data_IF_583195137775
#
_entry.id   IF_583195137775
#
_cell.length_a   1.000
_cell.length_b   1.000
_cell.length_c   1.000
_cell.angle_alpha   90.00
_cell.angle_beta   90.00
_cell.angle_gamma   90.00
#
_symmetry.space_group_name_H-M   'P 1'
#
loop_
_entity.id
_entity.type
_entity.pdbx_description
1 polymer ?
#
# COMPACT_ATOMS: atom_id res chain seq x y z
N UNK A 1 -11.24 -15.36 -3.08
CA UNK A 1 -10.80 -15.27 -4.88
C UNK A 1 -10.35 -16.09 -5.30
N UNK A 2 -8.90 -16.94 -4.59
CA UNK A 2 -8.52 -17.86 -5.59
C UNK A 2 -8.80 -19.10 -4.53
N UNK A 3 -9.82 -19.34 -3.52
CA UNK A 3 -10.19 -20.61 -2.73
C UNK A 3 -10.37 -21.93 -4.17
N UNK A 4 -10.94 -21.67 -4.70
CA UNK A 4 -11.25 -22.86 -5.51
C UNK A 4 -10.10 -22.72 -7.14
N UNK A 5 -9.37 -21.75 -7.21
CA UNK A 5 -8.58 -22.21 -7.96
C UNK A 5 -7.59 -23.39 -7.92
N UNK A 6 -7.08 -23.52 -8.77
CA UNK A 6 -5.60 -24.58 -8.85
C UNK A 6 -4.34 -23.72 -8.35
N UNK A 7 -3.97 -24.17 -7.13
CA UNK A 7 -2.32 -23.40 -6.77
C UNK A 7 -1.93 -24.75 -6.37
N UNK A 8 -0.73 -24.99 -7.20
CA UNK A 8 0.23 -25.40 -7.63
C UNK A 8 1.80 -24.92 -8.40
N UNK A 9 2.94 -25.06 -7.85
CA UNK A 9 3.64 -24.62 -8.30
C UNK A 9 3.87 -22.93 -8.11
N UNK A 10 2.97 -21.83 -9.22
CA UNK A 10 3.32 -20.98 -9.10
C UNK A 10 1.94 -20.33 -9.27
N UNK A 11 1.69 -19.17 -8.75
CA UNK A 11 0.85 -18.13 -8.80
C UNK A 11 0.95 -16.79 -8.41
N UNK A 12 0.92 -16.31 -9.40
CA UNK A 12 1.13 -14.59 -9.76
C UNK A 12 -0.23 -14.40 -9.66
N UNK A 13 0.05 -12.73 -8.54
CA UNK A 13 -1.44 -11.94 -8.46
C UNK A 13 -0.80 -10.66 -8.79
N UNK A 14 0.01 -10.35 -9.55
CA UNK A 14 0.75 -8.61 -9.91
C UNK A 14 1.49 -9.28 -10.71
N UNK A 15 1.56 -8.40 -12.25
CA UNK A 15 2.45 -8.57 -13.70
C UNK A 15 2.50 -7.27 -14.07
N UNK A 16 3.24 -6.48 -14.37
CA UNK A 16 3.40 -4.96 -14.92
C UNK A 16 3.68 -5.25 -16.16
N UNK A 17 3.95 -6.37 -16.73
CA UNK A 17 3.53 -6.19 -18.71
C UNK A 17 2.29 -6.62 -18.96
N UNK A 18 1.00 -6.99 -18.03
CA UNK A 18 -0.49 -7.25 -18.70
C UNK A 18 -0.86 -5.83 -19.04
N UNK A 19 -2.23 -5.72 -19.62
CA UNK A 19 -2.81 -5.22 -20.07
C UNK A 19 -3.81 -4.00 -19.16
N UNK A 20 -3.95 -4.95 -17.65
CA UNK A 20 -4.31 -4.48 -16.55
C UNK A 20 -4.29 -5.10 -15.83
N UNK A 21 -2.41 -3.99 -15.32
CA UNK A 21 -1.96 -5.12 -14.13
C UNK A 21 -2.26 -4.86 -12.80
N UNK A 22 -3.56 -3.79 -12.56
CA UNK A 22 -3.99 -3.69 -11.14
C UNK A 22 -5.47 -3.98 -11.40
N UNK A 23 -5.91 -5.15 -12.17
CA UNK A 23 -7.39 -5.40 -12.31
C UNK A 23 -7.61 -6.06 -11.14
N UNK A 24 -7.28 -6.72 -10.20
CA UNK A 24 -7.73 -7.47 -9.23
C UNK A 24 -6.79 -6.70 -7.68
N UNK A 25 -6.36 -5.21 -7.83
CA UNK A 25 -6.20 -4.27 -6.79
C UNK A 25 -6.87 -2.94 -6.85
N UNK A 26 -7.08 -2.92 -5.58
CA UNK A 26 -7.29 -1.44 -5.30
C UNK A 26 -5.96 -0.33 -5.15
N UNK A 27 -6.04 0.53 -5.20
CA UNK A 27 -5.04 2.34 -5.45
C UNK A 27 -5.36 2.84 -4.10
N UNK A 28 -4.95 3.34 -3.40
CA UNK A 28 -5.50 4.41 -2.35
C UNK A 28 -4.16 5.42 -2.92
N UNK A 29 -4.40 6.51 -3.12
CA UNK A 29 -3.55 7.93 -3.04
C UNK A 29 -4.25 8.99 -2.26
N UNK A 30 -3.47 9.15 -1.12
CA UNK A 30 -4.59 10.37 -0.36
C UNK A 30 -4.17 11.49 -1.24
N UNK A 31 -5.07 12.13 -1.65
CA UNK A 31 -5.10 13.69 -2.15
C UNK A 31 -4.98 14.44 -0.33
N UNK A 32 -4.12 15.33 -0.06
CA UNK A 32 -4.48 16.57 0.90
C UNK A 32 -5.11 17.79 0.30
N UNK A 33 -6.42 17.71 1.17
CA UNK A 33 -7.20 19.10 1.17
C UNK A 33 -6.28 20.16 0.88
N UNK A 34 -5.56 21.02 0.89
CA UNK A 34 -5.10 22.06 0.86
C UNK A 34 -6.12 23.05 1.22
N UNK A 35 -7.01 23.37 2.02
CA UNK A 35 -7.28 24.51 2.47
C UNK A 35 -6.66 25.57 2.39
N UNK A 36 -6.96 26.37 1.39
CA UNK A 36 -5.86 27.95 0.38
C UNK A 36 -5.91 28.32 2.08
N UNK A 37 -4.35 28.74 2.25
CA UNK A 37 -4.18 29.65 3.49
C UNK A 37 -5.11 31.03 3.66
N UNK A 38 -5.26 31.46 2.62
CA UNK A 38 -6.23 32.70 2.38
C UNK A 38 -7.66 32.69 3.21
N UNK A 39 -8.59 31.56 3.94
CA UNK A 39 -9.41 31.45 4.07
C UNK A 39 -9.58 31.92 5.50
N UNK A 40 -8.34 30.90 6.32
CA UNK A 40 -8.23 30.43 7.63
C UNK A 40 -7.70 31.92 8.17
N UNK A 41 -6.83 32.95 7.10
CA UNK A 41 -5.60 33.95 7.51
C UNK A 41 -7.12 35.22 7.80
N UNK A 42 -8.05 35.54 6.50
CA UNK A 42 -9.32 35.89 6.72
C UNK A 42 -10.41 35.68 7.80
N UNK A 43 -10.46 34.80 7.94
CA UNK A 43 -11.46 34.19 8.74
C UNK A 43 -10.39 34.52 10.56
N UNK A 44 -9.48 34.46 10.58
CA UNK A 44 -8.89 34.91 12.13
C UNK A 44 -8.63 36.00 11.70
N UNK A 45 -8.47 37.27 10.99
CA UNK A 45 -9.09 38.55 10.70
C UNK A 45 -10.06 38.97 10.98
N UNK A 46 -10.98 38.35 10.68
CA UNK A 46 -12.32 38.60 10.35
C UNK A 46 -12.78 38.61 12.01
N UNK A 47 -12.16 37.27 12.89
CA UNK A 47 -12.39 37.28 14.46
C UNK A 47 -11.45 38.04 15.10
N UNK A 48 -10.29 38.75 14.39
CA UNK A 48 -10.03 39.65 15.42
C UNK A 48 -10.32 41.39 15.01
N UNK A 49 -11.28 41.30 14.03
CA UNK A 49 -12.44 42.54 13.89
C UNK A 49 -13.29 42.55 14.50
N UNK A 50 -13.47 41.84 15.13
CA UNK A 50 -15.19 41.88 16.48
C UNK A 50 -14.67 41.37 17.72
N UNK A 51 -13.87 41.98 18.56
CA UNK A 51 -14.19 42.30 19.61
C UNK A 51 -14.76 43.69 19.61
N UNK A 52 -16.26 43.56 19.69
CA UNK A 52 -16.86 44.48 20.12
C UNK A 52 -18.43 44.42 19.66
N UNK A 53 -18.95 43.20 20.36
CA UNK A 53 -20.63 42.70 20.42
C UNK A 53 -20.61 41.61 20.91
N UNK A 54 -20.19 40.91 22.63
CA UNK A 54 -21.12 40.25 23.01
C UNK A 54 -22.24 40.15 23.80
N UNK A 55 -22.62 38.99 23.36
CA UNK A 55 -24.36 38.90 24.04
C UNK A 55 -25.49 38.08 23.28
N UNK A 56 -25.14 37.73 22.32
CA UNK A 56 -26.67 37.04 21.80
C UNK A 56 -25.87 35.47 21.18
N UNK A 57 -25.26 35.06 20.82
CA UNK A 57 -24.65 34.00 19.97
C UNK A 57 -24.56 32.67 20.86
N UNK A 58 -24.37 32.98 22.05
CA UNK A 58 -24.17 31.64 22.84
C UNK A 58 -25.14 30.57 23.68
N UNK A 59 -26.59 31.43 22.68
CA UNK A 59 -28.14 30.51 23.32
C UNK A 59 -28.85 29.84 22.31
N UNK A 60 -27.95 29.98 20.82
CA UNK A 60 -28.15 29.37 19.43
C UNK A 60 -27.40 28.48 19.30
N UNK A 61 -26.36 28.24 19.77
CA UNK A 61 -25.26 27.30 19.45
C UNK A 61 -25.63 25.71 20.18
N UNK A 62 -26.55 25.79 21.00
CA UNK A 62 -26.45 24.39 22.03
C UNK A 62 -28.18 23.83 22.03
N UNK A 63 -28.95 24.38 20.71
CA UNK A 63 -30.00 24.09 20.66
C UNK A 63 -30.25 23.05 19.23
N UNK A 64 -29.22 23.25 18.50
CA UNK A 64 -29.60 22.84 16.79
C UNK A 64 -28.20 21.94 16.41
N UNK A 65 -27.94 21.32 17.31
CA UNK A 65 -26.88 19.85 16.51
C UNK A 65 -27.71 19.24 16.16
N UNK A 66 -28.02 19.46 14.78
CA UNK A 66 -28.33 18.37 13.77
C UNK A 66 -27.32 18.19 12.60
N UNK A 67 -27.76 16.54 12.25
CA UNK A 67 -26.29 15.74 12.11
C UNK A 67 -25.27 16.52 10.62
N UNK A 68 -24.44 15.83 10.70
CA UNK A 68 -23.00 16.33 9.60
C UNK A 68 -23.58 16.09 8.28
N UNK A 69 -24.10 15.27 8.28
CA UNK A 69 -24.77 15.39 6.49
C UNK A 69 -25.95 16.36 5.95
N UNK A 70 -26.15 17.45 6.79
CA UNK A 70 -26.87 18.82 6.00
C UNK A 70 -25.53 19.78 6.12
N UNK A 71 -24.03 19.99 6.42
CA UNK A 71 -23.18 20.88 6.07
C UNK A 71 -22.45 20.42 4.88
N UNK A 72 -22.64 19.48 4.38
CA UNK A 72 -22.25 19.36 3.07
C UNK A 72 -22.99 19.45 1.78
N UNK A 73 -24.21 19.58 2.25
CA UNK A 73 -24.90 20.19 0.90
C UNK A 73 -25.23 21.53 1.14
N UNK A 74 -25.54 22.11 1.62
CA UNK A 74 -25.09 24.14 1.80
C UNK A 74 -24.21 24.72 1.00
N UNK A 75 -22.96 23.45 0.98
CA UNK A 75 -21.46 24.04 0.30
C UNK A 75 -21.24 24.00 -1.28
N UNK A 76 -22.43 23.52 -1.72
CA UNK A 76 -22.37 22.82 -2.93
C UNK A 76 -22.88 24.07 -4.36
N UNK A 77 -23.75 25.20 -3.61
CA UNK A 77 -24.36 26.27 -4.51
C UNK A 77 -23.35 27.07 -4.37
N UNK A 78 -22.59 27.55 -3.36
CA UNK A 78 -21.76 28.61 -3.59
C UNK A 78 -20.62 28.99 -3.35
N UNK A 79 -19.98 29.53 -4.09
CA UNK A 79 -18.12 29.54 -4.08
C UNK A 79 -17.50 28.43 -4.77
N UNK A 80 -17.06 28.13 -6.05
CA UNK A 80 -16.05 27.40 -6.95
C UNK A 80 -14.52 28.34 -6.60
N UNK A 81 -14.24 28.72 -4.93
CA UNK A 81 -13.17 28.72 -4.81
C UNK A 81 -11.72 28.27 -5.33
N UNK A 82 -10.86 27.92 -5.80
CA UNK A 82 -10.18 26.69 -6.16
C UNK A 82 -9.54 26.15 -5.15
N UNK A 83 -9.88 25.15 -4.23
CA UNK A 83 -9.41 23.97 -4.45
C UNK A 83 -8.14 23.38 -4.54
N UNK A 84 -7.02 23.97 -4.84
CA UNK A 84 -5.86 22.95 -5.02
C UNK A 84 -5.84 22.07 -4.19
N UNK A 85 -6.19 20.73 -4.59
CA UNK A 85 -5.78 19.59 -3.32
C UNK A 85 -5.18 19.03 -4.32
N UNK A 86 -3.86 19.20 -3.41
CA UNK A 86 -2.37 18.54 -3.28
C UNK A 86 -2.18 17.32 -3.59
N UNK A 87 -2.02 16.55 -4.58
CA UNK A 87 -2.03 15.14 -4.53
C UNK A 87 -0.68 14.91 -3.97
N UNK A 88 -0.36 14.29 -2.91
CA UNK A 88 1.13 13.39 -2.59
C UNK A 88 1.21 12.14 -2.75
N UNK A 89 0.93 11.34 -3.79
CA UNK A 89 1.66 9.93 -4.31
C UNK A 89 0.42 10.02 -6.01
N UNK A 90 1.38 9.09 -6.37
CA UNK A 90 1.07 8.50 -7.64
C UNK A 90 1.42 6.72 -7.93
N UNK A 91 0.53 6.57 -8.88
CA UNK A 91 0.49 5.08 -9.07
C UNK A 91 0.66 5.27 -10.57
N UNK A 92 2.10 4.89 -11.50
CA UNK A 92 1.83 5.39 -13.29
C UNK A 92 3.04 3.58 -12.94
N UNK A 93 2.56 3.66 -14.36
CA UNK A 93 3.33 2.63 -15.48
C UNK A 93 4.44 3.18 -16.33
N UNK A 94 5.52 2.69 -15.63
CA UNK A 94 6.78 3.40 -16.76
C UNK A 94 8.25 2.85 -16.71
N UNK A 95 8.54 2.76 -17.66
CA UNK A 95 9.97 1.94 -18.64
C UNK A 95 10.87 2.02 -17.91
N UNK A 96 11.67 0.90 -16.87
CA UNK A 96 12.66 1.01 -15.96
C UNK A 96 13.84 1.10 -16.96
N UNK A 97 15.16 1.62 -17.17
CA UNK A 97 16.01 1.41 -17.69
C UNK A 97 17.02 -0.18 -17.41
N UNK A 98 16.74 -0.32 -16.37
CA UNK A 98 17.86 -1.18 -15.90
C UNK A 98 17.38 -2.39 -16.22
N UNK A 99 16.06 -2.66 -16.27
CA UNK A 99 15.52 -4.09 -17.00
C UNK A 99 15.39 -3.48 -18.43
N UNK A 100 14.96 -2.43 -18.52
CA UNK A 100 14.55 -1.91 -20.64
C UNK A 100 12.83 -2.66 -20.18
N UNK A 101 12.02 -2.67 -19.03
CA UNK A 101 10.72 -3.08 -19.48
C UNK A 101 10.00 -2.18 -18.74
N UNK A 102 8.60 -2.68 -19.05
CA UNK A 102 7.72 -1.52 -18.16
C UNK A 102 7.60 -2.57 -16.70
N UNK A 103 7.24 -1.70 -15.68
CA UNK A 103 7.48 -1.66 -14.12
C UNK A 103 6.00 -0.55 -13.95
N UNK A 104 5.60 -1.03 -12.48
CA UNK A 104 4.52 -0.23 -11.75
C UNK A 104 5.34 0.23 -10.78
N UNK A 105 5.29 1.74 -10.72
CA UNK A 105 5.65 2.64 -9.83
C UNK A 105 4.79 2.92 -8.87
N UNK A 106 4.99 2.89 -7.59
CA UNK A 106 4.04 4.08 -6.38
C UNK A 106 4.63 4.40 -5.53
N UNK A 107 5.12 6.18 -5.75
CA UNK A 107 5.45 6.75 -5.03
C UNK A 107 4.43 8.07 -4.40
N UNK A 108 4.81 7.98 -2.95
CA UNK A 108 4.26 8.94 -2.31
C UNK A 108 5.13 9.61 -1.37
N UNK A 109 4.79 10.70 -1.00
CA UNK A 109 5.48 11.42 0.45
C UNK A 109 5.58 11.15 2.16
N UNK A 110 4.22 10.32 1.77
CA UNK A 110 3.93 9.50 3.26
C UNK A 110 3.71 8.42 2.52
N UNK A 111 4.60 6.94 3.25
CA UNK A 111 4.68 5.79 3.05
C UNK A 111 3.36 5.30 3.46
N UNK A 112 2.78 5.37 4.09
CA UNK A 112 1.42 4.55 4.81
C UNK A 112 -0.04 5.32 4.14
N UNK A 113 0.41 6.12 3.43
CA UNK A 113 -1.04 7.01 2.71
C UNK A 113 -1.07 6.99 1.05
N UNK A 114 -0.13 6.36 0.38
CA UNK A 114 -0.12 5.69 -0.85
C UNK A 114 0.28 4.00 -0.93
N UNK A 115 -1.02 3.38 -1.35
CA UNK A 115 -0.32 2.11 -1.25
C UNK A 115 -1.34 1.03 -2.73
N UNK A 116 -1.18 0.16 -2.90
CA UNK A 116 -2.13 -0.98 -3.29
C UNK A 116 -2.47 -2.01 -2.42
N UNK A 117 -3.60 -2.52 -2.63
CA UNK A 117 -3.99 -3.50 -1.89
C UNK A 117 -5.23 -4.52 -2.83
N UNK A 118 -4.75 -5.76 -2.43
CA UNK A 118 -5.14 -6.91 -2.82
C UNK A 118 -5.69 -7.95 -1.57
N UNK A 119 -7.34 -7.94 -1.99
CA UNK A 119 -7.61 -7.83 -3.51
C UNK A 119 -8.59 -6.60 -2.91
N UNK A 120 -9.06 -5.92 -4.34
CA UNK A 120 -9.05 -4.63 -4.27
C UNK A 120 -10.74 -4.47 -3.46
N UNK A 121 -12.02 -5.37 -3.10
CA UNK A 121 -12.87 -5.43 -2.35
C UNK A 121 -12.21 -5.82 -1.03
N UNK A 122 -12.62 -4.53 0.37
CA UNK A 122 -11.92 -4.80 1.05
C UNK A 122 -12.74 -5.93 1.92
N UNK A 123 -13.59 -6.26 1.75
CA UNK A 123 -15.11 -7.29 2.36
C UNK A 123 -13.77 -9.02 1.69
N UNK A 124 -13.63 -8.61 0.52
CA UNK A 124 -13.14 -10.33 -0.13
C UNK A 124 -11.47 -10.72 0.59
N UNK A 125 -10.96 -11.63 0.34
CA UNK A 125 -10.33 -12.57 0.25
C UNK A 125 -9.52 -13.07 -0.41
N UNK A 126 -7.96 -13.41 -0.66
CA UNK A 126 -7.52 -13.67 -1.35
C UNK A 126 -8.10 -15.15 -1.22
N UNK A 127 -7.71 -15.99 -0.44
CA UNK A 127 -7.60 -17.12 0.04
C UNK A 127 -6.47 -18.57 -0.60
N UNK A 128 -4.60 -17.90 -0.56
CA UNK A 128 -3.88 -18.30 -1.50
C UNK A 128 -3.20 -19.28 -0.25
N UNK A 129 -3.03 -20.11 -0.67
CA UNK A 129 -2.17 -21.43 0.56
C UNK A 129 -1.14 -21.78 0.35
N UNK A 130 -0.26 -21.33 -0.81
CA UNK A 130 0.80 -21.37 -1.23
C UNK A 130 1.90 -20.69 -0.03
N UNK A 131 3.01 -21.41 0.58
CA UNK A 131 3.56 -21.34 1.59
C UNK A 131 4.78 -19.92 1.21
N UNK A 132 5.29 -19.68 0.08
CA UNK A 132 6.30 -18.83 -0.03
C UNK A 132 5.12 -17.55 -1.11
N UNK A 133 5.73 -16.72 -0.56
CA UNK A 133 5.75 -14.91 -1.26
C UNK A 133 6.81 -14.68 -1.87
N UNK A 134 6.69 -13.96 -3.04
CA UNK A 134 8.23 -13.72 -3.60
C UNK A 134 7.80 -12.31 -4.45
N UNK A 135 8.43 -11.03 -4.29
CA UNK A 135 7.93 -9.66 -4.38
C UNK A 135 9.38 -9.83 -5.04
N UNK A 136 9.23 -8.94 -6.54
CA UNK A 136 10.06 -8.44 -7.45
C UNK A 136 9.93 -6.93 -7.17
N UNK A 137 10.87 -6.43 -6.44
CA UNK A 137 10.81 -4.81 -6.10
C UNK A 137 12.34 -4.19 -6.44
N UNK A 138 12.09 -2.92 -7.11
CA UNK A 138 13.30 -2.02 -7.13
C UNK A 138 13.78 -1.22 -5.97
N UNK A 139 14.43 -1.20 -5.41
CA UNK A 139 14.79 0.02 -4.05
C UNK A 139 14.94 1.27 -4.69
N UNK A 140 14.49 2.18 -4.27
CA UNK A 140 14.17 3.82 -4.78
C UNK A 140 15.24 4.54 -3.66
N UNK A 141 16.15 3.63 -2.56
CA UNK A 141 16.12 4.17 -1.73
C UNK A 141 15.67 5.72 -0.73
N UNK A 142 14.02 5.13 -0.77
CA UNK A 142 13.56 5.49 0.23
C UNK A 142 12.61 4.88 1.04
N UNK A 143 11.94 4.95 2.28
CA UNK A 143 11.07 4.49 2.76
C UNK A 143 10.40 3.53 1.87
N UNK A 144 10.09 2.45 2.53
CA UNK A 144 9.20 1.23 1.67
C UNK A 144 8.70 -0.01 2.86
N UNK A 145 7.59 -0.28 2.65
CA UNK A 145 6.96 -1.47 3.48
C UNK A 145 5.74 -1.72 2.64
N UNK A 146 5.54 -3.01 3.02
CA UNK A 146 4.38 -4.02 2.64
C UNK A 146 3.54 -4.74 4.07
N UNK A 147 2.64 -5.35 3.94
CA UNK A 147 1.79 -6.13 4.57
C UNK A 147 1.46 -6.89 3.86
N UNK A 148 1.01 -8.30 4.80
CA UNK A 148 0.51 -9.38 4.59
C UNK A 148 -0.79 -9.94 5.29
N UNK A 149 -1.50 -10.21 5.20
CA UNK A 149 -2.89 -10.52 6.14
C UNK A 149 -2.57 -12.13 5.93
N UNK A 150 -2.57 -12.40 7.20
CA UNK A 150 -2.50 -14.05 6.84
C UNK A 150 -3.90 -15.14 7.69
N UNK A 151 -4.29 -16.24 8.03
CA UNK A 151 -5.13 -16.77 8.84
C UNK A 151 -4.40 -17.93 9.35
N UNK A 152 -4.58 -18.33 10.50
CA UNK A 152 -3.71 -19.36 11.48
C UNK A 152 -4.89 -20.55 11.68
N UNK A 153 -4.52 -21.40 12.11
CA UNK A 153 -5.04 -22.71 12.46
C UNK A 153 -6.28 -22.33 13.30
N UNK A 154 -5.75 -21.67 14.24
CA UNK A 154 -6.44 -21.10 15.18
C UNK A 154 -7.92 -19.97 15.11
N UNK A 155 -8.10 -20.07 13.75
CA UNK A 155 -9.06 -18.76 12.82
C UNK A 155 -8.57 -17.26 13.69
N UNK A 156 -7.33 -17.35 13.64
CA UNK A 156 -6.77 -15.31 13.76
C UNK A 156 -6.28 -15.25 12.55
N UNK A 157 -6.82 -14.02 12.65
CA UNK A 157 -6.13 -13.02 11.57
C UNK A 157 -4.73 -12.05 12.08
N UNK A 158 -3.88 -12.63 11.15
CA UNK A 158 -2.92 -12.01 11.20
C UNK A 158 -1.94 -11.12 10.50
N UNK A 159 -1.58 -9.81 11.21
CA UNK A 159 -0.32 -9.76 9.78
C UNK A 159 1.14 -9.20 10.24
N UNK A 160 1.51 -9.63 8.73
CA UNK A 160 3.17 -9.50 8.78
C UNK A 160 3.70 -8.28 8.12
N UNK A 161 4.02 -6.66 8.51
CA UNK A 161 4.20 -5.97 7.89
C UNK A 161 6.26 -6.30 8.07
N UNK A 162 6.72 -5.64 6.65
CA UNK A 162 8.43 -5.49 6.34
C UNK A 162 8.40 -4.17 6.15
N UNK A 163 9.20 -3.39 6.14
CA UNK A 163 10.14 -2.27 6.27
C UNK A 163 11.32 -1.69 6.87
N UNK A 164 11.81 -0.98 5.59
CA UNK A 164 13.39 -1.02 5.77
C UNK A 164 13.92 -0.12 6.59
N UNK A 165 12.65 0.82 7.22
CA UNK A 165 13.04 2.08 8.15
C UNK A 165 12.71 0.73 9.33
N UNK A 166 12.87 0.17 9.50
CA UNK A 166 12.06 -1.11 11.03
C UNK A 166 13.83 -1.40 11.39
N UNK A 167 14.17 -1.55 12.61
CA UNK A 167 15.68 -1.71 12.66
C UNK A 167 15.34 -3.27 13.28
N UNK A 168 14.55 -3.45 14.15
CA UNK A 168 13.93 -4.67 14.98
C UNK A 168 13.01 -5.44 14.51
N UNK A 169 12.66 -6.90 14.97
CA UNK A 169 11.65 -7.65 14.97
C UNK A 169 10.70 -7.63 15.97
N UNK A 170 9.24 -6.76 16.52
CA UNK A 170 8.06 -6.81 17.27
C UNK A 170 6.97 -7.63 16.87
N UNK A 171 7.14 -8.62 17.93
CA UNK A 171 5.52 -9.84 17.70
C UNK A 171 4.50 -8.97 18.72
N UNK A 172 3.49 -8.50 17.90
CA UNK A 172 2.45 -8.35 19.03
C UNK A 172 1.22 -9.21 18.70
N UNK A 173 -0.16 -9.65 19.34
CA UNK A 173 -1.03 -10.90 19.18
C UNK A 173 -1.65 -10.67 17.44
N UNK A 174 -1.64 -9.21 16.75
CA UNK A 174 -2.73 -9.31 15.50
C UNK A 174 -1.23 -8.83 14.46
N UNK A 175 0.16 -8.19 14.98
CA UNK A 175 1.06 -7.70 14.34
C UNK A 175 2.06 -8.57 14.71
N UNK A 176 3.17 -8.71 13.33
CA UNK A 176 4.76 -8.78 13.53
C UNK A 176 5.45 -7.74 12.47
N UNK A 177 5.74 -6.72 12.93
CA UNK A 177 6.79 -6.13 12.04
C UNK A 177 8.25 -6.56 12.39
N UNK A 178 8.98 -6.82 11.09
CA UNK A 178 9.91 -6.92 10.74
C UNK A 178 10.85 -5.85 9.94
N UNK A 179 12.12 -5.63 9.94
CA UNK A 179 12.89 -5.30 9.18
C UNK A 179 13.53 -5.64 8.26
N UNK A 180 13.59 -4.93 6.85
CA UNK A 180 13.95 -5.64 5.51
C UNK A 180 15.41 -4.68 5.05
N UNK A 181 16.16 -5.40 4.72
CA UNK A 181 17.31 -4.80 4.15
C UNK A 181 17.12 -5.02 2.65
N UNK A 182 17.39 -4.12 1.88
CA UNK A 182 17.23 -3.85 0.69
C UNK A 182 18.66 -3.56 -0.03
N UNK A 183 19.16 -3.99 -0.94
CA UNK A 183 20.32 -4.15 -1.80
C UNK A 183 20.05 -2.65 -2.84
N UNK A 184 20.87 -2.14 -3.39
CA UNK A 184 20.79 -1.58 -4.57
C UNK A 184 20.29 -2.10 -6.16
N UNK A 185 19.36 -1.33 -6.06
CA UNK A 185 18.35 -1.82 -7.57
C UNK A 185 17.69 -2.63 -7.11
N UNK A 186 17.45 -4.25 -8.24
CA UNK A 186 16.35 -4.56 -8.37
C UNK A 186 16.70 -6.13 -7.31
N UNK A 187 15.45 -5.79 -6.28
CA UNK A 187 15.70 -6.90 -5.55
C UNK A 187 14.94 -8.32 -5.31
N UNK A 188 14.90 -9.45 -5.11
CA UNK A 188 14.28 -10.87 -5.02
C UNK A 188 13.58 -10.85 -3.39
N UNK A 189 12.75 -10.36 -3.17
CA UNK A 189 12.21 -10.70 -1.83
C UNK A 189 11.62 -11.93 -1.75
N UNK A 190 11.64 -12.96 -0.74
CA UNK A 190 11.53 -14.14 -0.44
C UNK A 190 10.71 -14.33 0.83
N UNK A 191 9.41 -14.94 0.87
CA UNK A 191 9.16 -14.78 2.56
C UNK A 191 8.63 -16.36 2.57
N UNK A 192 8.77 -16.68 3.49
CA UNK A 192 7.98 -18.15 4.09
C UNK A 192 7.09 -17.84 4.69
N UNK A 193 5.95 -17.53 4.64
CA UNK A 193 4.48 -17.37 5.44
C UNK A 193 4.31 -18.40 6.75
N UNK A 194 4.35 -19.68 6.19
CA UNK A 194 4.27 -20.84 6.68
C UNK A 194 5.13 -20.82 8.22
N UNK A 195 6.67 -20.53 8.05
CA UNK A 195 7.96 -20.39 8.81
C UNK A 195 7.50 -19.47 9.98
N UNK A 196 7.48 -18.21 9.02
CA UNK A 196 6.96 -16.97 9.73
C UNK A 196 5.89 -16.70 10.67
N UNK A 197 4.92 -17.54 10.53
CA UNK A 197 3.70 -17.79 11.30
C UNK A 197 4.08 -19.06 12.61
N UNK A 198 4.61 -20.19 12.02
CA UNK A 198 5.37 -21.12 13.60
C UNK A 198 6.65 -20.00 14.28
N UNK A 199 7.16 -19.42 13.15
CA UNK A 199 8.21 -18.48 14.50
C UNK A 199 7.75 -17.81 15.19
N UNK A 200 6.58 -16.60 14.99
CA UNK A 200 5.95 -15.81 15.86
C UNK A 200 5.29 -15.89 16.56
N UNK A 201 3.88 -17.26 16.33
CA UNK A 201 3.18 -17.19 16.96
C UNK A 201 2.84 -18.66 17.52
N UNK A 202 3.67 -19.54 17.21
CA UNK A 202 3.48 -20.96 17.65
C UNK A 202 2.22 -21.45 16.70
N UNK A 203 1.89 -20.67 15.86
CA UNK A 203 0.63 -21.83 15.00
C UNK A 203 0.91 -22.00 14.12
N UNK A 204 -0.07 -22.28 13.00
CA UNK A 204 0.04 -23.08 11.26
C UNK A 204 -0.40 -22.14 10.65
N UNK A 205 0.19 -21.63 9.26
CA UNK A 205 -0.12 -20.75 8.33
C UNK A 205 -1.33 -21.82 7.60
N UNK A 206 -2.35 -21.28 7.54
CA UNK A 206 -3.83 -21.75 6.79
C UNK A 206 -3.90 -20.97 5.13
N UNK A 207 -3.58 -19.36 5.13
CA UNK A 207 -4.26 -19.36 3.68
C UNK A 207 -3.21 -17.73 4.06
N UNK A 208 -3.06 -17.00 2.92
CA UNK A 208 -2.99 -15.35 2.70
C UNK A 208 -4.39 -14.93 2.48
N UNK A 209 -5.00 -13.43 3.11
CA UNK A 209 -6.35 -13.73 3.03
C UNK A 209 -5.97 -11.76 2.27
N UNK A 210 -4.67 -11.04 2.06
CA UNK A 210 -4.64 -9.78 1.84
C UNK A 210 -2.94 -9.53 1.71
N UNK A 211 -2.73 -8.53 0.47
CA UNK A 211 -1.56 -8.06 0.17
C UNK A 211 -2.11 -6.81 -0.03
N UNK A 212 -0.94 -5.86 0.89
CA UNK A 212 -0.81 -4.74 0.87
C UNK A 212 0.78 -3.65 0.61
N UNK A 213 0.83 -3.15 -0.42
CA UNK A 213 2.44 -2.45 -1.31
C UNK A 213 2.21 -1.03 -1.02
N UNK A 214 3.12 -0.67 0.02
CA UNK A 214 3.29 1.04 0.10
C UNK A 214 4.10 1.42 -0.51
N UNK A 215 3.89 3.07 -0.73
CA UNK A 215 4.84 3.92 -1.48
C UNK A 215 5.98 3.62 -1.52
N UNK A 216 7.17 4.53 -2.51
CA UNK A 216 8.38 4.49 -2.83
C UNK A 216 8.68 3.20 -2.85
N UNK A 217 8.40 2.47 -4.52
CA UNK A 217 8.89 1.48 -4.62
C UNK A 217 9.12 0.74 -6.22
N UNK A 218 9.82 0.24 -7.30
CA UNK A 218 8.88 -0.39 -8.56
C UNK A 218 8.42 -1.75 -8.65
N UNK A 219 7.54 -1.90 -8.57
CA UNK A 219 6.56 -3.56 -8.67
C UNK A 219 7.10 -4.07 -10.10
N UNK A 220 7.43 -4.83 -10.15
CA UNK A 220 7.57 -5.61 -11.37
C UNK A 220 6.43 -7.39 -11.40
N UNK A 221 6.70 -7.68 -10.51
CA UNK A 221 6.06 -9.20 -10.15
C UNK A 221 5.66 -9.30 -8.96
N UNK A 222 4.95 -9.70 -8.06
CA UNK A 222 4.04 -10.36 -6.88
C UNK A 222 3.32 -12.41 -7.45
N UNK A 223 3.93 -12.80 -6.96
CA UNK A 223 3.50 -14.46 -7.08
C UNK A 223 3.99 -14.95 -5.77
N UNK A 224 2.82 -16.05 -5.92
CA UNK A 224 2.97 -17.55 -4.25
C UNK A 224 3.38 -18.38 -5.16
N UNK A 225 4.58 -19.20 -4.68
CA UNK A 225 5.08 -20.48 -4.63
C UNK A 225 4.98 -21.68 -3.66
N UNK A 226 4.99 -22.57 -3.99
CA UNK A 226 4.49 -23.63 -3.01
C UNK A 226 6.09 -23.96 -2.50
N UNK A 227 7.41 -23.91 -2.82
CA UNK A 227 8.64 -23.74 -2.51
C UNK A 227 9.53 -23.10 -3.29
N UNK A 228 10.38 -22.81 -2.55
CA UNK A 228 11.81 -22.08 -3.50
C UNK A 228 12.52 -22.51 -4.78
N UNK A 229 12.15 -21.86 -5.55
CA UNK A 229 13.04 -22.57 -6.97
C UNK A 229 14.19 -21.80 -6.78
N UNK A 230 14.78 -22.38 -7.71
CA UNK A 230 16.27 -21.70 -8.15
C UNK A 230 16.01 -21.26 -9.23
N UNK A 231 16.76 -20.59 -9.98
CA UNK A 231 16.65 -19.71 -11.03
C UNK A 231 16.98 -20.18 -12.07
N UNK A 232 17.35 -21.55 -12.36
CA UNK A 232 17.22 -22.55 -13.58
C UNK A 232 15.78 -22.98 -13.62
N UNK A 233 15.56 -23.65 -12.63
CA UNK A 233 13.67 -23.99 -12.46
C UNK A 233 12.96 -23.04 -12.67
N UNK A 234 13.14 -21.83 -12.65
CA UNK A 234 12.24 -20.44 -12.44
C UNK A 234 11.59 -20.52 -14.15
N UNK A 235 10.45 -20.48 -14.61
CA UNK A 235 10.09 -20.62 -15.99
C UNK A 235 10.81 -18.62 -16.35
N UNK A 236 10.77 -18.69 -17.88
CA UNK A 236 11.56 -17.91 -18.07
C UNK A 236 10.56 -16.27 -17.68
N UNK A 237 9.51 -16.00 -17.73
CA UNK A 237 8.45 -15.23 -17.52
C UNK A 237 8.49 -14.75 -16.16
N UNK A 238 9.25 -15.55 -15.14
CA UNK A 238 9.36 -15.61 -13.80
C UNK A 238 10.47 -14.75 -13.72
N UNK A 239 11.75 -15.22 -14.07
CA UNK A 239 13.16 -14.56 -13.95
C UNK A 239 13.49 -13.23 -14.52
N UNK A 240 14.19 -13.11 -13.71
CA UNK A 240 14.81 -11.30 -13.83
C UNK A 240 15.73 -10.68 -14.78
N UNK A 241 16.02 -10.72 -16.23
CA UNK A 241 16.88 -10.43 -16.63
C UNK A 241 17.12 -9.01 -16.53
N UNK A 242 18.23 -8.88 -16.36
CA UNK A 242 19.13 -7.70 -16.67
C UNK A 242 19.68 -7.49 -18.01
N UNK A 243 19.75 -6.41 -18.36
CA UNK A 243 20.63 -6.32 -19.75
C UNK A 243 21.90 -6.36 -19.39
N UNK A 244 23.04 -7.05 -20.05
CA UNK A 244 24.40 -7.17 -19.92
C UNK A 244 24.38 -5.74 -20.19
N UNK A 245 25.75 -5.27 -18.95
CA UNK A 245 26.03 -3.58 -18.98
C UNK A 245 27.28 -3.94 -20.03
N UNK A 246 27.77 -3.12 -21.07
CA UNK A 246 28.51 -2.99 -21.79
C UNK A 246 29.57 -2.63 -20.72
N UNK A 247 30.49 -3.09 -20.75
CA UNK A 247 31.68 -2.49 -20.04
C UNK A 247 32.45 -1.77 -21.05
N UNK A 248 32.33 -0.34 -21.26
CA UNK A 248 33.35 0.53 -21.72
C UNK A 248 34.91 0.00 -21.42
N UNK A 249 35.61 -0.55 -22.34
CA UNK A 249 36.62 -1.11 -22.50
C UNK A 249 37.19 0.27 -23.04
#
# INVERSE_FOLDING_TARGET
MFKNTFQSGFLSILYSLGTKPLQIWDKEVYIAATYARSILSYVAAMLYVEVHLLVSFHLWLVSHMCSPDIFLKSWVDGDKQNFFAVVNGQVRRLQDEDIQSNVLEIIGSNVQSTYITCPADPNATLGIKLSFLVMIVKNLKKYFSFEIQILDDKNVRRRFRASNFQSVTRVKPFICTMPISLEDGWNNIQLNLTDLTRRAYGTNYVETLRVQVHANCRLRRIYFSDRLYSEEELPPELKLYLPMQKHNT
#
